data_IF_010019196435
#
_entry.id   IF_010019196435
#
_cell.length_a   1.000
_cell.length_b   1.000
_cell.length_c   1.000
_cell.angle_alpha   90.00
_cell.angle_beta   90.00
_cell.angle_gamma   90.00
#
_symmetry.space_group_name_H-M   'P 1'
#
loop_
_entity.id
_entity.type
_entity.pdbx_description
1 polymer ?
#
# COMPACT_ATOMS: atom_id res chain seq x y z
N UNK A 1 -36.28 10.60 -7.10
CA UNK A 1 -35.33 11.07 -5.96
C UNK A 1 -34.90 9.48 -6.23
N UNK A 2 -35.12 8.47 -7.26
CA UNK A 2 -34.92 7.03 -7.19
C UNK A 2 -33.82 6.64 -7.92
N UNK A 3 -33.06 7.11 -8.99
CA UNK A 3 -32.06 6.86 -9.40
C UNK A 3 -30.76 7.38 -8.71
N UNK A 4 -30.52 8.30 -7.91
CA UNK A 4 -29.92 8.92 -7.14
C UNK A 4 -29.43 7.68 -5.87
N UNK A 5 -30.42 6.83 -5.46
CA UNK A 5 -30.32 5.66 -4.02
C UNK A 5 -29.86 4.33 -4.97
N UNK A 6 -30.31 3.98 -6.24
CA UNK A 6 -29.48 3.53 -6.95
C UNK A 6 -28.64 3.07 -7.49
N UNK A 7 -27.55 4.08 -8.01
CA UNK A 7 -26.11 4.75 -7.80
C UNK A 7 -26.01 4.53 -6.48
N UNK A 8 -25.91 5.08 -5.52
CA UNK A 8 -25.70 5.08 -4.23
C UNK A 8 -25.32 3.31 -3.55
N UNK A 9 -26.20 2.93 -3.91
CA UNK A 9 -26.23 1.59 -3.62
C UNK A 9 -25.27 0.68 -3.96
N UNK A 10 -25.42 0.69 -5.31
CA UNK A 10 -24.53 -0.41 -6.15
C UNK A 10 -23.08 0.37 -5.81
N UNK A 11 -22.64 1.60 -6.02
CA UNK A 11 -21.05 2.46 -5.46
C UNK A 11 -21.14 1.56 -3.92
N UNK A 12 -21.78 1.65 -3.09
CA UNK A 12 -21.46 1.41 -1.72
C UNK A 12 -21.50 -0.23 -1.59
N UNK A 13 -21.72 -0.89 -2.65
CA UNK A 13 -21.69 -2.62 -2.46
C UNK A 13 -20.74 -2.60 -3.29
N UNK A 14 -19.72 -2.07 -4.08
CA UNK A 14 -18.62 -2.13 -5.15
C UNK A 14 -17.38 -2.71 -3.73
N UNK A 15 -16.78 -3.80 -3.87
CA UNK A 15 -15.95 -4.23 -3.43
C UNK A 15 -14.67 -4.01 -4.46
N UNK A 16 -13.98 -2.77 -3.73
CA UNK A 16 -12.74 -2.24 -4.25
C UNK A 16 -11.93 -3.30 -4.63
N UNK A 17 -12.16 -3.67 -6.01
CA UNK A 17 -10.76 -4.37 -6.61
C UNK A 17 -9.57 -5.16 -5.89
N UNK A 18 -8.99 -3.79 -5.27
CA UNK A 18 -7.35 -3.35 -5.26
C UNK A 18 -7.37 -3.76 -3.24
N UNK A 19 -8.91 -2.97 -2.74
CA UNK A 19 -8.86 -2.62 -0.98
C UNK A 19 -7.15 -2.47 -0.56
N UNK A 20 -7.30 -0.92 -0.58
CA UNK A 20 -6.32 -0.69 -0.09
C UNK A 20 -6.08 -0.47 1.30
N UNK A 21 -4.67 -0.38 1.88
CA UNK A 21 -4.28 0.14 3.07
C UNK A 21 -3.46 1.50 3.07
N UNK A 22 -4.10 2.66 3.67
CA UNK A 22 -3.16 3.96 3.75
C UNK A 22 -2.71 3.64 5.54
N UNK A 23 -1.21 3.73 5.27
CA UNK A 23 0.32 3.41 6.20
C UNK A 23 1.21 4.54 5.87
N UNK A 24 0.97 5.10 7.44
CA UNK A 24 1.63 5.99 7.65
C UNK A 24 3.78 5.99 6.91
N UNK A 25 3.89 6.78 6.61
CA UNK A 25 5.15 6.57 6.13
C UNK A 25 6.43 6.38 6.78
N UNK A 26 5.88 6.85 8.52
CA UNK A 26 6.37 6.58 9.66
C UNK A 26 6.94 4.90 10.14
N UNK A 27 6.09 4.31 9.84
CA UNK A 27 6.47 2.97 9.19
C UNK A 27 7.61 2.37 8.31
N UNK A 28 8.35 3.31 7.28
CA UNK A 28 9.70 3.03 6.61
C UNK A 28 10.49 4.14 6.87
N UNK A 29 11.47 3.74 6.24
CA UNK A 29 12.93 4.72 6.45
C UNK A 29 12.67 5.60 5.24
N UNK A 30 13.53 6.76 5.61
CA UNK A 30 13.76 7.92 4.85
C UNK A 30 14.20 7.20 3.47
N UNK A 31 15.26 6.45 3.47
CA UNK A 31 15.94 5.68 1.94
C UNK A 31 14.58 5.07 1.55
N UNK A 32 13.82 4.68 2.04
CA UNK A 32 13.01 3.68 1.73
C UNK A 32 11.64 4.47 0.62
N UNK A 33 11.55 6.05 1.48
CA UNK A 33 10.95 6.81 1.13
C UNK A 33 11.27 7.90 -0.39
N UNK A 34 13.18 8.09 -0.12
CA UNK A 34 13.40 8.74 -0.84
C UNK A 34 13.12 7.18 -2.50
N UNK A 35 13.75 6.61 -2.12
CA UNK A 35 13.20 5.45 -3.12
C UNK A 35 12.43 4.89 -3.95
N UNK A 36 10.98 4.96 -3.39
CA UNK A 36 9.91 5.27 -3.47
C UNK A 36 9.84 6.06 -4.70
N UNK A 37 10.60 7.27 -4.38
CA UNK A 37 9.77 8.75 -5.40
C UNK A 37 10.93 8.59 -6.92
N UNK A 38 11.68 7.64 -6.55
CA UNK A 38 13.01 7.94 -7.97
C UNK A 38 12.45 5.85 -8.59
N UNK A 39 11.90 5.18 -8.19
CA UNK A 39 11.78 3.99 -8.55
C UNK A 39 11.05 3.95 -10.10
N UNK A 40 11.37 3.11 -11.28
CA UNK A 40 10.64 2.94 -12.06
C UNK A 40 10.02 1.66 -12.04
N UNK A 41 9.43 1.65 -11.16
CA UNK A 41 8.19 0.22 -11.79
C UNK A 41 6.39 0.42 -11.58
N UNK A 42 5.69 -0.47 -12.43
CA UNK A 42 4.91 -0.63 -12.82
C UNK A 42 3.92 -0.28 -11.44
N UNK A 43 4.46 -1.10 -10.85
CA UNK A 43 3.93 -1.48 -9.45
C UNK A 43 4.04 -0.40 -8.12
N UNK A 44 4.68 0.71 -8.71
CA UNK A 44 4.60 2.11 -7.86
C UNK A 44 4.17 2.96 -8.38
N UNK A 45 3.29 3.50 -7.76
CA UNK A 45 2.32 4.96 -7.83
C UNK A 45 2.97 6.18 -7.14
N UNK A 46 3.91 6.92 -7.82
CA UNK A 46 4.16 8.29 -6.85
C UNK A 46 3.20 9.22 -6.45
N UNK A 47 3.12 9.94 -5.89
CA UNK A 47 2.43 11.27 -4.92
C UNK A 47 3.31 12.40 -4.50
N UNK A 48 2.66 13.22 -4.31
CA UNK A 48 3.14 14.27 -3.74
C UNK A 48 3.87 14.27 -1.70
N UNK A 49 2.99 13.16 -1.51
CA UNK A 49 3.19 13.05 0.28
C UNK A 49 3.37 11.69 0.46
N UNK A 50 4.19 10.84 -0.47
CA UNK A 50 3.89 9.40 -0.98
C UNK A 50 3.77 8.83 -1.95
N UNK A 51 3.29 7.54 -1.90
CA UNK A 51 3.38 6.46 -2.62
C UNK A 51 2.05 5.35 -3.03
N UNK A 52 1.60 4.91 -3.90
CA UNK A 52 0.72 3.83 -3.77
C UNK A 52 1.36 2.47 -4.49
N UNK A 53 1.96 1.06 -3.72
CA UNK A 53 2.12 -0.04 -3.89
C UNK A 53 1.47 -0.77 -4.01
N UNK A 54 1.50 -1.54 -5.49
CA UNK A 54 0.20 -2.68 -6.07
C UNK A 54 1.15 -3.95 -5.20
N UNK A 55 0.22 -4.81 -4.70
CA UNK A 55 0.68 -5.85 -3.89
C UNK A 55 0.17 -7.13 -5.25
N UNK A 56 1.18 -7.56 -5.76
CA UNK A 56 0.59 -8.88 -6.43
C UNK A 56 0.43 -10.21 -5.49
N UNK A 57 -0.84 -10.79 -5.59
CA UNK A 57 -0.70 -12.11 -5.34
C UNK A 57 -0.19 -12.88 -6.91
N UNK A 58 1.09 -13.71 -6.93
CA UNK A 58 1.49 -14.44 -7.61
C UNK A 58 0.91 -15.74 -6.93
N UNK A 59 0.07 -16.53 -7.37
CA UNK A 59 -0.23 -18.16 -6.78
C UNK A 59 0.40 -18.89 -6.56
N UNK A 60 1.93 -18.77 -7.17
CA UNK A 60 2.30 -19.99 -7.28
C UNK A 60 3.85 -19.27 -6.54
N UNK A 61 3.95 -18.38 -6.15
CA UNK A 61 5.16 -17.61 -5.45
C UNK A 61 4.84 -16.84 -4.11
N UNK A 62 5.58 -17.26 -3.22
CA UNK A 62 5.21 -16.12 -2.06
C UNK A 62 6.13 -15.65 -1.89
N UNK A 63 5.53 -13.98 -1.51
CA UNK A 63 6.98 -13.21 -1.23
C UNK A 63 6.83 -12.22 -2.88
N UNK A 64 6.01 -12.42 -3.72
CA UNK A 64 6.25 -11.85 -5.08
C UNK A 64 6.73 -10.22 -5.12
N UNK A 65 6.15 -9.70 -4.01
CA UNK A 65 6.81 -8.42 -4.01
C UNK A 65 7.74 -7.85 -3.22
N UNK A 66 8.23 -8.81 -2.85
CA UNK A 66 10.37 -9.08 -2.42
C UNK A 66 11.19 -8.50 -4.14
N UNK A 67 10.23 -8.43 -5.36
CA UNK A 67 11.20 -8.23 -6.09
C UNK A 67 11.03 -6.98 -6.30
N UNK A 68 10.96 -5.45 -6.03
CA UNK A 68 11.31 -4.58 -6.01
C UNK A 68 12.67 -4.54 -5.28
N UNK A 69 13.92 -4.45 -6.02
CA UNK A 69 14.72 -3.65 -4.76
C UNK A 69 15.00 -3.00 -4.47
N UNK A 70 16.08 -3.13 -3.57
CA UNK A 70 16.90 -1.31 -3.10
C UNK A 70 15.81 -0.86 -1.67
N UNK A 71 14.57 -1.57 -1.19
CA UNK A 71 14.16 -1.51 0.11
C UNK A 71 14.21 -2.42 1.41
N UNK A 72 14.17 -1.59 2.60
CA UNK A 72 14.52 -1.73 3.53
C UNK A 72 12.89 -3.16 3.97
N UNK A 73 14.04 -3.63 4.78
CA UNK A 73 13.05 -4.52 5.83
C UNK A 73 11.51 -4.54 6.51
N UNK A 74 11.78 -3.09 6.60
CA UNK A 74 10.57 -2.37 7.00
C UNK A 74 9.28 -2.31 6.42
N UNK A 75 9.84 -1.94 5.31
CA UNK A 75 9.37 -1.46 3.82
C UNK A 75 8.51 -3.03 3.05
N UNK A 76 8.95 -4.21 3.12
CA UNK A 76 8.47 -5.24 2.72
C UNK A 76 7.82 -5.77 4.41
N UNK A 77 7.87 -5.35 5.35
CA UNK A 77 7.49 -6.33 6.90
C UNK A 77 5.88 -5.39 6.29
N UNK A 78 5.92 -4.09 5.84
CA UNK A 78 4.53 -3.26 5.53
C UNK A 78 3.52 -4.50 4.70
N UNK A 79 4.41 -4.07 3.34
CA UNK A 79 4.27 -5.11 2.17
C UNK A 79 3.47 -6.37 2.59
N UNK A 80 4.03 -6.98 3.23
CA UNK A 80 3.40 -8.14 3.59
C UNK A 80 2.55 -8.67 4.78
N UNK A 81 2.87 -7.67 5.95
CA UNK A 81 1.52 -7.64 6.74
C UNK A 81 0.02 -6.98 5.90
N UNK A 82 0.05 -6.28 4.81
CA UNK A 82 -1.12 -5.44 4.43
C UNK A 82 -1.83 -7.32 3.60
N UNK A 83 -0.95 -7.47 2.58
CA UNK A 83 -1.00 -8.81 1.94
C UNK A 83 -1.43 -10.01 2.82
N UNK A 84 -1.26 -10.26 3.92
CA UNK A 84 -1.67 -11.16 4.69
C UNK A 84 -3.14 -11.30 5.26
N UNK A 85 -3.48 -9.77 5.12
CA UNK A 85 -4.56 -9.34 5.85
C UNK A 85 -5.83 -9.38 4.70
N UNK A 86 -5.12 -9.44 3.44
CA UNK A 86 -6.10 -9.47 2.10
C UNK A 86 -6.54 -8.08 1.25
N UNK A 87 -5.13 -7.54 1.49
CA UNK A 87 -4.92 -5.82 0.87
C UNK A 87 -4.53 -6.37 -0.26
N UNK A 88 -4.47 -5.45 -1.45
CA UNK A 88 -4.17 -5.76 -2.86
C UNK A 88 -2.99 -4.38 -3.40
N UNK A 89 -3.64 -3.39 -2.45
CA UNK A 89 -2.65 -1.76 -2.68
C UNK A 89 -2.05 -1.54 -1.02
N UNK A 90 -1.08 -0.96 -0.90
CA UNK A 90 -0.61 -0.10 0.34
C UNK A 90 -0.63 1.12 -0.25
N UNK A 91 -1.15 2.56 0.44
CA UNK A 91 -0.77 3.76 0.44
C UNK A 91 0.23 3.95 1.42
N UNK A 92 1.45 4.61 1.35
CA UNK A 92 2.17 5.14 2.40
C UNK A 92 1.96 6.58 2.00
N UNK A 93 1.35 7.17 2.55
CA UNK A 93 1.22 8.55 3.04
C UNK A 93 1.70 9.15 4.37
N UNK A 94 2.14 10.35 4.17
CA UNK A 94 2.70 11.46 5.57
C UNK A 94 1.52 10.93 6.82
N UNK A 95 0.50 11.20 6.29
CA UNK A 95 -0.75 11.33 6.87
C UNK A 95 -1.79 10.51 7.21
N UNK A 96 -1.04 9.58 6.80
CA UNK A 96 -1.86 7.79 6.58
C UNK A 96 -2.11 7.69 8.35
N UNK A 97 -2.46 6.31 8.96
CA UNK A 97 -2.64 5.79 9.79
C UNK A 97 -1.19 5.36 10.26
N UNK A 98 -0.55 4.97 11.94
CA UNK A 98 0.05 4.31 11.84
C UNK A 98 -0.28 3.32 12.91
N UNK A 99 0.00 2.11 13.28
CA UNK A 99 -0.62 0.57 13.22
C UNK A 99 0.59 0.23 14.59
N UNK A 100 0.23 0.23 15.34
CA UNK A 100 0.88 -0.40 16.65
C UNK A 100 1.62 -1.71 16.38
N UNK A 101 1.11 -2.65 15.43
CA UNK A 101 1.75 -4.23 15.53
C UNK A 101 2.80 -3.73 14.08
N UNK A 102 3.13 -2.58 13.87
CA UNK A 102 3.74 -2.07 12.66
C UNK A 102 5.05 -1.71 13.36
N UNK A 103 5.79 -2.13 12.68
CA UNK A 103 7.77 -0.76 13.84
C UNK A 103 7.16 0.53 13.50
N UNK A 104 7.89 1.17 13.95
CA UNK A 104 8.11 2.78 13.96
C UNK A 104 9.43 3.17 13.50
N UNK A 105 9.77 4.01 12.27
CA UNK A 105 11.20 3.91 12.45
C UNK A 105 11.20 4.88 12.47
N UNK A 106 12.17 5.00 13.51
CA UNK A 106 12.62 6.72 13.75
C UNK A 106 14.16 6.88 13.37
N UNK A 107 13.99 7.88 12.55
CA UNK A 107 15.10 8.76 11.56
C UNK A 107 15.84 9.43 12.50
#
# INVERSE_FOLDING_TARGET
>A
MTALTEQLNELNGAEDQYRCLGVSTAHITQADRDHLDTIDSSRVMPRATGAFVKLYLHPNIPGYNHNLPGFSDAFYGVLHAAQSAGFRMVEFDTDAATYESLPIMQD
#
